data_IF_381274116058
#
_entry.id   IF_381274116058
#
_cell.length_a   1.000
_cell.length_b   1.000
_cell.length_c   1.000
_cell.angle_alpha   90.00
_cell.angle_beta   90.00
_cell.angle_gamma   90.00
#
_symmetry.space_group_name_H-M   'P 1'
#
loop_
_entity.id
_entity.type
_entity.pdbx_description
1 polymer ?
#
# COMPACT_ATOMS: atom_id res chain seq x y z
N UNK A 1 10.13 36.02 -31.39
CA UNK A 1 10.04 34.35 -30.95
C UNK A 1 11.21 33.86 -31.27
N UNK A 2 12.50 34.51 -32.03
CA UNK A 2 13.70 33.81 -32.18
C UNK A 2 14.16 34.00 -30.59
N UNK A 3 14.56 34.40 -29.77
CA UNK A 3 14.21 34.59 -28.29
C UNK A 3 14.23 33.61 -27.80
N UNK A 4 12.98 33.08 -27.45
CA UNK A 4 12.14 32.07 -27.02
C UNK A 4 12.62 30.68 -27.58
N UNK A 5 12.92 30.57 -28.91
CA UNK A 5 13.45 29.52 -29.51
C UNK A 5 14.57 29.35 -28.84
N UNK A 6 15.32 30.01 -28.67
CA UNK A 6 17.12 30.45 -28.09
C UNK A 6 17.29 29.87 -26.90
N UNK A 7 16.20 30.56 -26.15
CA UNK A 7 15.74 30.16 -24.42
C UNK A 7 15.76 28.78 -24.44
N UNK A 8 14.42 28.16 -25.20
CA UNK A 8 14.64 26.57 -25.59
C UNK A 8 15.30 26.07 -25.66
N UNK A 9 16.02 26.28 -26.85
CA UNK A 9 17.47 25.88 -26.91
C UNK A 9 18.98 25.41 -26.19
N UNK A 10 18.51 26.06 -25.34
CA UNK A 10 20.13 26.81 -23.78
C UNK A 10 19.25 25.91 -23.35
N UNK A 11 18.42 26.48 -22.53
CA UNK A 11 18.06 25.90 -21.08
C UNK A 11 16.97 24.52 -20.98
N UNK A 12 16.63 24.00 -22.16
CA UNK A 12 15.74 23.10 -22.16
C UNK A 12 14.36 22.62 -21.58
N UNK A 13 14.41 24.19 -21.11
CA UNK A 13 12.83 24.44 -20.14
C UNK A 13 11.69 24.31 -20.87
N UNK A 14 10.59 23.82 -20.05
CA UNK A 14 8.94 23.83 -20.89
C UNK A 14 8.57 24.69 -21.40
N UNK A 15 7.94 24.18 -22.45
CA UNK A 15 7.09 24.99 -23.64
C UNK A 15 5.91 26.01 -22.60
N UNK A 16 5.43 25.29 -21.53
CA UNK A 16 4.54 25.99 -20.99
C UNK A 16 5.54 27.05 -20.18
N UNK A 17 6.21 26.71 -19.31
CA UNK A 17 7.27 27.95 -18.82
C UNK A 17 7.82 28.82 -19.72
N UNK A 18 7.95 28.71 -21.09
CA UNK A 18 8.20 29.74 -21.84
C UNK A 18 7.13 30.25 -21.96
N UNK A 19 5.49 29.58 -22.30
CA UNK A 19 4.52 30.18 -22.51
C UNK A 19 3.98 31.16 -21.65
N UNK A 20 4.44 30.91 -20.74
CA UNK A 20 3.53 31.78 -19.18
C UNK A 20 5.15 33.19 -19.25
N UNK A 21 6.30 32.84 -19.61
CA UNK A 21 6.99 33.90 -18.93
C UNK A 21 6.98 34.79 -20.27
N UNK A 22 6.86 34.26 -21.26
CA UNK A 22 6.93 35.56 -22.98
C UNK A 22 5.36 35.88 -22.89
N UNK A 23 4.65 35.21 -22.30
CA UNK A 23 3.00 36.07 -22.32
C UNK A 23 2.45 35.39 -24.08
N UNK A 24 3.15 34.07 -24.45
CA UNK A 24 2.21 33.63 -25.81
C UNK A 24 1.61 32.39 -25.31
N UNK A 25 0.84 31.99 -26.84
CA UNK A 25 0.70 30.59 -27.01
C UNK A 25 1.64 29.16 -26.92
N UNK A 26 1.19 28.59 -26.07
CA UNK A 26 1.89 26.93 -26.33
C UNK A 26 2.31 26.60 -27.46
N UNK A 27 1.48 26.48 -28.22
CA UNK A 27 1.35 26.27 -29.72
C UNK A 27 2.13 26.84 -30.37
N UNK A 28 1.93 28.06 -30.13
CA UNK A 28 2.69 28.58 -31.53
C UNK A 28 4.64 28.59 -31.11
N UNK A 29 4.54 28.95 -29.77
CA UNK A 29 5.83 28.44 -29.41
C UNK A 29 6.45 26.72 -29.65
N UNK A 30 5.61 26.22 -29.86
CA UNK A 30 5.86 24.36 -30.24
C UNK A 30 6.26 24.40 -31.63
N UNK A 31 5.23 25.22 -32.61
CA UNK A 31 5.76 25.23 -34.18
C UNK A 31 6.61 26.10 -34.38
N UNK A 32 7.07 27.04 -33.54
CA UNK A 32 8.50 27.69 -34.01
C UNK A 32 9.65 27.04 -33.57
N UNK A 33 9.72 26.14 -32.15
CA UNK A 33 10.62 25.62 -32.15
C UNK A 33 10.71 24.73 -33.35
N UNK A 34 9.71 23.64 -33.75
CA UNK A 34 10.02 22.50 -34.71
C UNK A 34 10.39 23.15 -36.16
N UNK A 35 9.76 24.83 -36.20
CA UNK A 35 10.24 25.26 -37.83
C UNK A 35 11.65 25.87 -37.35
N UNK A 36 12.08 26.10 -36.51
CA UNK A 36 13.85 26.00 -36.48
C UNK A 36 14.44 24.79 -36.34
N UNK A 37 13.87 23.76 -36.94
CA UNK A 37 14.43 22.71 -37.24
C UNK A 37 14.89 21.16 -35.65
N UNK A 38 14.66 21.72 -34.61
CA UNK A 38 14.42 21.34 -33.36
C UNK A 38 13.03 20.50 -33.05
N UNK A 39 13.52 19.38 -32.10
CA UNK A 39 12.47 18.70 -31.73
C UNK A 39 11.74 19.38 -30.33
N UNK A 40 10.69 19.06 -30.04
CA UNK A 40 9.89 19.57 -29.10
C UNK A 40 10.21 18.32 -28.35
N UNK A 41 10.95 18.65 -27.15
CA UNK A 41 10.83 17.59 -26.10
C UNK A 41 9.30 17.43 -25.41
N UNK A 42 9.06 16.54 -25.41
CA UNK A 42 7.70 16.03 -24.51
C UNK A 42 8.42 15.16 -23.20
N UNK A 43 8.46 16.46 -22.12
CA UNK A 43 9.07 16.21 -20.62
C UNK A 43 8.50 14.88 -20.19
N UNK A 44 7.16 14.48 -20.74
CA UNK A 44 6.14 13.35 -20.25
C UNK A 44 7.04 12.07 -20.73
N UNK A 45 7.67 12.19 -22.14
CA UNK A 45 8.04 10.92 -22.74
C UNK A 45 9.77 10.48 -22.24
N UNK A 46 10.11 11.52 -21.05
CA UNK A 46 11.10 11.98 -20.35
C UNK A 46 11.70 10.97 -18.94
N UNK A 47 9.87 10.54 -18.69
CA UNK A 47 9.85 9.65 -17.60
C UNK A 47 9.85 8.52 -18.12
N UNK A 48 10.62 7.73 -17.22
CA UNK A 48 10.99 6.23 -17.52
C UNK A 48 10.41 5.62 -16.30
N UNK A 49 9.78 4.38 -16.31
CA UNK A 49 9.28 3.60 -15.29
C UNK A 49 9.55 2.40 -15.92
N UNK A 50 9.55 1.32 -15.11
CA UNK A 50 9.06 -0.03 -15.97
C UNK A 50 7.85 -0.43 -15.56
N UNK A 51 7.35 -0.41 -16.97
CA UNK A 51 5.64 -0.35 -16.89
C UNK A 51 4.77 -1.80 -16.85
N UNK A 52 6.15 -2.89 -17.48
CA UNK A 52 6.17 -4.31 -17.53
C UNK A 52 6.35 -4.84 -16.39
N UNK A 53 6.38 -4.30 -15.21
CA UNK A 53 6.81 -4.59 -13.45
C UNK A 53 5.86 -5.66 -13.32
N UNK A 54 4.38 -5.17 -13.73
CA UNK A 54 3.42 -6.32 -13.58
C UNK A 54 2.82 -6.95 -14.46
N UNK A 55 3.80 -7.14 -15.47
CA UNK A 55 3.28 -8.35 -16.64
C UNK A 55 2.99 -9.98 -15.73
N UNK A 56 3.59 -10.10 -14.82
CA UNK A 56 3.64 -11.42 -13.83
C UNK A 56 3.60 -11.30 -12.11
N UNK A 57 2.67 -11.82 -11.67
CA UNK A 57 3.02 -11.82 -10.31
C UNK A 57 4.18 -12.95 -9.86
N UNK A 58 5.06 -12.92 -9.52
CA UNK A 58 5.97 -14.49 -9.84
C UNK A 58 7.22 -13.40 -8.73
N UNK A 59 7.17 -12.70 -7.94
CA UNK A 59 7.57 -12.40 -6.47
C UNK A 59 7.11 -11.71 -5.31
N UNK A 60 7.33 -11.89 -4.29
CA UNK A 60 7.09 -11.34 -2.93
C UNK A 60 6.93 -9.91 -3.28
N UNK A 61 7.87 -8.89 -3.63
CA UNK A 61 7.49 -7.90 -4.05
C UNK A 61 6.71 -7.38 -4.81
N UNK A 62 6.44 -8.01 -5.65
CA UNK A 62 5.19 -7.82 -6.76
C UNK A 62 4.15 -7.72 -6.47
N UNK A 63 4.01 -9.57 -5.46
CA UNK A 63 2.69 -9.54 -4.72
C UNK A 63 2.39 -8.40 -3.99
N UNK A 64 3.53 -8.27 -2.90
CA UNK A 64 3.21 -7.45 -1.83
C UNK A 64 2.61 -5.41 -2.70
N UNK A 65 3.43 -5.14 -3.39
CA UNK A 65 3.05 -4.59 -3.88
C UNK A 65 2.00 -3.98 -4.80
N UNK A 66 1.57 -4.91 -5.06
CA UNK A 66 0.26 -5.67 -5.86
C UNK A 66 -0.87 -4.75 -4.74
N UNK A 67 -0.58 -5.66 -3.99
CA UNK A 67 -1.63 -5.59 -2.55
C UNK A 67 -1.89 -4.26 -2.09
N UNK A 68 -1.06 -3.45 -1.83
CA UNK A 68 -0.51 -2.13 -1.73
C UNK A 68 -1.21 -1.26 -2.60
N UNK A 69 -1.30 -1.45 -3.45
CA UNK A 69 -1.77 -0.43 -4.97
C UNK A 69 -3.69 -0.74 -4.80
N UNK A 70 -3.99 -2.07 -4.58
CA UNK A 70 -5.33 -2.58 -4.39
C UNK A 70 -6.13 -1.53 -3.15
N UNK A 71 -5.19 -0.51 -1.88
CA UNK A 71 -5.61 -0.44 -0.97
C UNK A 71 -5.34 1.50 -1.44
N UNK A 72 -4.07 1.69 -1.69
CA UNK A 72 -4.03 3.29 -1.74
C UNK A 72 -3.64 3.63 -3.29
N UNK A 73 -3.37 2.97 -4.27
CA UNK A 73 -3.43 2.96 -5.56
C UNK A 73 -4.46 3.82 -6.04
N UNK A 74 -4.12 4.79 -7.00
CA UNK A 74 -5.28 5.33 -7.60
C UNK A 74 -4.90 5.59 -9.69
N UNK A 75 -5.87 4.65 -10.04
CA UNK A 75 -6.31 4.70 -11.24
C UNK A 75 -6.80 5.33 -12.12
N UNK A 76 -6.20 6.78 -13.53
CA UNK A 76 -7.51 7.35 -13.48
C UNK A 76 -8.36 6.53 -14.94
N UNK A 77 -9.50 7.14 -15.06
CA UNK A 77 -10.47 6.52 -15.79
C UNK A 77 -10.27 7.46 -17.34
N UNK A 78 -9.51 8.22 -17.39
CA UNK A 78 -9.40 8.97 -18.56
C UNK A 78 -7.97 8.93 -19.33
N UNK A 79 -6.88 9.27 -18.30
CA UNK A 79 -5.65 9.66 -18.83
C UNK A 79 -4.73 8.98 -18.84
N UNK A 80 -5.11 7.03 -18.72
CA UNK A 80 -3.66 6.65 -17.90
C UNK A 80 -2.50 7.08 -16.87
N UNK A 81 -3.33 7.74 -16.16
CA UNK A 81 -2.36 8.44 -15.51
C UNK A 81 -2.77 7.54 -14.01
N UNK A 82 -1.41 6.94 -13.25
CA UNK A 82 -1.59 6.39 -12.26
C UNK A 82 -1.09 7.57 -11.01
N UNK A 83 -1.70 7.23 -10.29
CA UNK A 83 -1.30 8.12 -8.37
C UNK A 83 -1.45 7.16 -7.37
N UNK A 84 -0.24 7.38 -6.96
CA UNK A 84 -0.41 6.77 -5.07
C UNK A 84 0.13 8.09 -4.62
N UNK A 85 -0.37 8.32 -3.42
CA UNK A 85 -0.21 9.68 -1.95
C UNK A 85 -0.41 8.77 -0.85
N UNK A 86 0.68 9.00 -0.20
CA UNK A 86 0.95 8.32 1.44
C UNK A 86 1.27 9.66 2.25
N UNK A 87 0.74 9.45 3.62
CA UNK A 87 1.33 10.22 4.49
C UNK A 87 2.55 10.51 4.74
N UNK A 88 3.21 11.74 5.25
CA UNK A 88 4.88 12.18 5.26
C UNK A 88 5.45 11.17 6.49
N UNK A 89 4.56 10.43 7.16
CA UNK A 89 5.24 9.44 8.08
C UNK A 89 5.49 8.41 7.18
N UNK A 90 4.54 7.91 5.86
CA UNK A 90 5.19 6.52 5.24
C UNK A 90 5.99 7.12 3.65
N UNK A 91 6.63 8.28 4.09
CA UNK A 91 7.23 8.63 2.93
C UNK A 91 8.31 7.79 2.18
N UNK A 92 9.23 7.10 3.32
CA UNK A 92 10.25 6.35 2.23
C UNK A 92 9.34 4.91 1.94
N UNK A 93 7.93 4.49 2.68
CA UNK A 93 7.81 3.76 2.15
C UNK A 93 7.32 3.57 0.61
N UNK A 94 7.31 4.96 0.54
CA UNK A 94 6.34 5.68 -0.81
C UNK A 94 7.67 5.36 -1.92
N UNK A 95 8.73 5.97 -1.38
CA UNK A 95 10.00 6.13 -2.26
C UNK A 95 10.49 4.55 -2.64
N UNK A 96 10.21 3.42 -1.71
CA UNK A 96 10.18 2.04 -1.84
C UNK A 96 9.88 1.94 -3.03
N UNK A 97 8.30 2.04 -3.18
CA UNK A 97 7.76 1.61 -4.70
C UNK A 97 8.24 2.46 -5.63
N UNK A 98 8.53 3.77 -5.54
CA UNK A 98 9.27 4.70 -6.62
C UNK A 98 10.23 4.05 -7.16
N UNK A 99 11.34 3.16 -5.84
CA UNK A 99 12.84 2.87 -6.77
C UNK A 99 12.49 1.30 -7.16
N UNK A 100 11.04 0.34 -6.63
CA UNK A 100 10.77 -0.69 -7.19
C UNK A 100 10.34 -0.58 -9.05
N UNK A 101 9.56 0.39 -9.18
CA UNK A 101 9.24 0.71 -10.34
C UNK A 101 10.24 1.27 -11.54
N UNK A 102 11.31 1.78 -10.89
CA UNK A 102 12.71 2.27 -11.56
C UNK A 102 11.82 3.58 -11.69
N UNK A 103 11.36 4.56 -11.34
CA UNK A 103 10.89 5.35 -11.57
C UNK A 103 11.68 6.50 -12.02
N UNK A 104 11.87 7.07 -12.95
CA UNK A 104 13.38 8.07 -13.06
C UNK A 104 12.82 9.66 -12.14
N UNK A 105 11.53 9.72 -11.83
CA UNK A 105 11.49 11.18 -10.96
C UNK A 105 11.27 10.93 -9.32
N UNK A 106 11.69 11.85 -8.75
CA UNK A 106 11.39 11.62 -7.67
C UNK A 106 9.74 12.04 -6.90
N UNK A 107 9.38 11.51 -5.98
CA UNK A 107 8.05 11.50 -5.05
C UNK A 107 7.97 12.99 -4.65
N UNK A 108 7.02 13.59 -4.89
CA UNK A 108 6.19 14.97 -4.81
C UNK A 108 5.83 15.55 -3.41
N UNK A 109 6.27 16.50 -3.28
CA UNK A 109 5.17 17.20 -1.55
C UNK A 109 3.90 17.35 -2.09
N UNK A 110 3.22 17.17 -1.36
CA UNK A 110 1.41 17.15 -1.82
C UNK A 110 0.65 17.48 -0.59
N UNK A 111 0.42 19.22 -0.45
CA UNK A 111 -0.47 19.24 0.51
C UNK A 111 -1.85 18.62 0.49
N UNK A 112 -2.66 18.43 1.55
CA UNK A 112 -4.22 18.03 1.70
C UNK A 112 -4.73 18.71 2.69
N UNK A 113 -5.72 19.05 2.30
CA UNK A 113 -6.69 20.29 3.13
C UNK A 113 -7.81 18.97 3.78
N UNK A 114 -7.29 18.68 5.11
CA UNK A 114 -8.46 17.97 6.11
C UNK A 114 -9.27 18.86 6.71
N UNK A 115 -10.06 18.58 7.32
CA UNK A 115 -11.15 19.28 8.30
C UNK A 115 -10.91 20.46 8.72
N UNK A 116 -10.05 21.26 7.54
CA UNK A 116 -9.76 22.44 7.92
C UNK A 116 -7.90 22.73 8.49
N UNK A 117 -7.37 21.65 8.13
CA UNK A 117 -5.91 21.48 8.93
C UNK A 117 -5.02 21.02 7.21
N UNK A 118 -4.19 21.40 7.69
CA UNK A 118 -3.15 21.09 6.17
C UNK A 118 -2.30 20.26 6.63
N UNK A 119 -2.04 18.86 6.10
CA UNK A 119 -0.95 18.26 6.41
C UNK A 119 -0.24 17.49 4.67
N UNK A 120 1.03 17.20 5.34
CA UNK A 120 2.17 17.36 4.28
C UNK A 120 1.79 15.58 3.68
N UNK A 121 0.86 14.99 2.46
CA UNK A 121 1.93 14.45 1.87
C UNK A 121 3.03 13.91 0.65
N UNK A 122 2.91 13.02 0.65
CA UNK A 122 4.06 12.73 -0.65
C UNK A 122 3.04 11.75 -2.01
N UNK A 123 3.43 12.19 -3.20
CA UNK A 123 2.84 11.55 -4.09
C UNK A 123 3.69 10.90 -5.29
N UNK A 124 3.61 9.94 -5.76
CA UNK A 124 4.13 9.11 -7.16
C UNK A 124 3.37 9.53 -7.99
N UNK A 125 3.74 9.89 -9.16
CA UNK A 125 2.34 10.04 -10.17
C UNK A 125 3.15 10.17 -11.79
N UNK A 126 2.46 9.39 -12.77
CA UNK A 126 2.96 8.89 -13.77
C UNK A 126 2.11 8.35 -14.26
N UNK A 127 2.16 8.79 -16.26
CA UNK A 127 1.16 8.43 -17.25
C UNK A 127 2.07 6.95 -17.52
N UNK A 128 1.04 6.00 -17.85
CA UNK A 128 1.59 5.04 -18.55
C UNK A 128 0.23 3.82 -19.05
N UNK A 129 -0.19 3.58 -20.69
CA UNK A 129 -1.20 3.41 -20.50
C UNK A 129 -0.99 1.53 -20.23
N UNK A 130 0.11 1.03 -20.22
CA UNK A 130 0.44 -0.61 -20.25
C UNK A 130 0.33 -0.85 -18.52
N UNK A 131 0.94 -0.46 -17.49
CA UNK A 131 1.02 -0.40 -16.24
C UNK A 131 -0.78 -0.12 -15.68
N UNK A 132 -1.28 1.28 -16.81
CA UNK A 132 -2.68 0.80 -15.95
C UNK A 132 -3.65 -0.05 -16.40
N UNK A 133 -3.97 -0.23 -17.56
CA UNK A 133 -4.48 -1.46 -17.71
C UNK A 133 -4.37 -2.67 -17.43
N UNK A 134 -2.91 -2.87 -17.04
CA UNK A 134 -2.34 -4.44 -16.46
C UNK A 134 -3.02 -4.08 -14.97
N UNK A 135 -3.01 -3.46 -14.14
CA UNK A 135 -3.56 -2.97 -13.03
C UNK A 135 -5.26 -3.06 -13.08
N UNK A 136 -5.97 -2.34 -14.21
CA UNK A 136 -7.16 -3.01 -14.33
C UNK A 136 -7.49 -3.99 -14.53
N UNK A 137 -7.04 -4.97 -15.04
CA UNK A 137 -7.27 -6.55 -15.42
C UNK A 137 -6.99 -7.22 -14.11
N UNK A 138 -6.46 -6.65 -13.64
CA UNK A 138 -5.94 -7.28 -12.23
C UNK A 138 -7.12 -7.00 -11.30
N UNK A 139 -7.71 -6.14 -11.42
CA UNK A 139 -9.04 -5.49 -10.45
C UNK A 139 -9.00 -4.07 -10.00
N UNK A 140 -7.60 -3.39 -9.78
CA UNK A 140 -7.26 -2.39 -9.25
C UNK A 140 -7.87 -1.43 -10.47
N UNK A 141 -9.14 -0.88 -10.43
CA UNK A 141 -10.16 -0.16 -11.12
C UNK A 141 -10.42 1.23 -10.52
N UNK A 142 -10.65 1.90 -11.13
CA UNK A 142 -10.91 3.67 -11.09
C UNK A 142 -12.14 3.84 -9.75
N UNK A 143 -11.94 4.57 -8.74
CA UNK A 143 -12.97 4.59 -7.96
C UNK A 143 -13.35 3.04 -7.06
N UNK A 144 -12.12 2.09 -6.94
CA UNK A 144 -12.35 1.17 -6.52
C UNK A 144 -12.47 0.90 -5.03
N UNK A 145 -13.04 1.84 -3.97
CA UNK A 145 -13.67 2.16 -2.88
C UNK A 145 -14.80 1.11 -2.49
N UNK A 146 -15.53 1.34 -3.49
CA UNK A 146 -16.81 0.51 -3.32
C UNK A 146 -17.47 -0.50 -4.40
N UNK A 147 -16.59 -1.19 -4.88
CA UNK A 147 -16.38 -2.00 -5.89
C UNK A 147 -15.38 -2.83 -6.12
N UNK A 148 -14.01 -2.79 -5.52
CA UNK A 148 -13.20 -3.71 -5.37
C UNK A 148 -13.47 -5.13 -4.79
N UNK A 149 -13.00 -5.65 -5.53
CA UNK A 149 -13.06 -7.47 -5.66
C UNK A 149 -11.66 -8.05 -5.69
N UNK A 150 -11.13 -9.04 -4.98
CA UNK A 150 -10.33 -10.21 -4.61
C UNK A 150 -9.81 -10.43 -6.36
N UNK A 151 -8.21 -10.58 -6.41
CA UNK A 151 -8.39 -10.63 -7.87
C UNK A 151 -7.89 -12.38 -8.21
N UNK A 152 -7.85 -12.64 -9.35
CA UNK A 152 -8.12 -13.78 -9.64
C UNK A 152 -7.06 -14.55 -9.19
N UNK A 153 -6.83 -15.09 -8.58
CA UNK A 153 -5.74 -16.19 -8.18
C UNK A 153 -4.85 -17.19 -9.19
N UNK A 154 -4.88 -16.88 -10.41
CA UNK A 154 -4.61 -17.35 -11.41
C UNK A 154 -3.26 -16.33 -11.90
N UNK A 155 -3.13 -14.90 -10.94
CA UNK A 155 -2.65 -14.41 -11.86
C UNK A 155 -0.81 -14.49 -10.94
N UNK A 156 -1.73 -15.09 -9.63
CA UNK A 156 -0.07 -15.50 -8.76
C UNK A 156 0.41 -16.76 -9.59
N UNK A 157 1.81 -16.76 -9.88
CA UNK A 157 2.48 -17.72 -10.23
C UNK A 157 3.11 -18.63 -9.55
N UNK A 158 2.61 -18.58 -8.23
CA UNK A 158 2.64 -19.72 -6.75
C UNK A 158 1.86 -19.00 -5.61
N UNK A 159 0.59 -19.59 -5.58
CA UNK A 159 -0.17 -18.92 -4.18
C UNK A 159 -0.12 -18.74 -2.89
N UNK A 160 1.38 -19.03 -2.58
CA UNK A 160 2.10 -18.53 -1.69
C UNK A 160 2.26 -17.03 -1.68
N UNK A 161 2.61 -16.85 -2.60
CA UNK A 161 2.63 -14.93 -3.39
C UNK A 161 0.97 -14.44 -2.74
N UNK A 162 -0.04 -15.55 -2.62
CA UNK A 162 -1.30 -14.60 -2.34
C UNK A 162 -1.12 -14.10 -0.60
N UNK A 163 -0.01 -14.56 0.51
CA UNK A 163 0.06 -14.16 1.61
C UNK A 163 0.56 -12.55 1.51
N UNK A 164 1.65 -12.50 0.42
CA UNK A 164 2.36 -11.14 0.57
C UNK A 164 1.54 -10.08 -0.12
N UNK A 165 0.65 -10.71 -1.12
CA UNK A 165 -0.74 -9.71 -1.64
C UNK A 165 -1.13 -9.25 -0.37
N UNK A 166 -1.76 -9.96 0.52
CA UNK A 166 -2.84 -9.96 1.49
C UNK A 166 -1.95 -8.92 2.82
N UNK A 167 -0.87 -9.16 2.81
CA UNK A 167 0.03 -7.76 4.13
C UNK A 167 0.24 -6.63 2.82
N UNK A 168 0.67 -6.57 2.11
CA UNK A 168 0.30 -6.00 1.06
C UNK A 168 -0.77 -4.61 1.34
N UNK A 169 -2.31 -5.43 1.01
CA UNK A 169 -3.31 -4.84 1.10
C UNK A 169 -3.24 -4.13 2.80
N UNK A 170 -2.85 -5.40 3.96
CA UNK A 170 -2.88 -5.21 5.15
C UNK A 170 -2.26 -3.64 4.86
N UNK A 171 -1.10 -3.44 4.95
CA UNK A 171 -0.23 -2.41 5.05
C UNK A 171 -1.00 -0.96 4.71
N UNK A 172 -1.84 -1.09 3.17
CA UNK A 172 -2.51 -0.01 3.30
C UNK A 172 -3.82 0.00 4.14
N UNK A 173 -4.93 -0.50 3.67
CA UNK A 173 -6.65 -0.40 4.27
C UNK A 173 -6.18 -1.04 5.86
N UNK A 174 -5.26 -1.80 6.18
CA UNK A 174 -5.63 -2.68 7.50
C UNK A 174 -4.92 -1.22 8.69
N UNK A 175 -5.52 -2.04 9.66
CA UNK A 175 -4.90 -1.09 11.15
C UNK A 175 -4.41 -2.18 12.11
N UNK A 176 -3.33 -1.28 12.99
CA UNK A 176 -3.07 -2.54 14.49
C UNK A 176 -2.89 -0.91 15.12
N UNK A 177 -4.07 -1.23 15.73
CA UNK A 177 -4.48 -0.81 17.51
C UNK A 177 -4.42 -1.23 18.76
N UNK A 178 -4.16 -0.72 19.66
CA UNK A 178 -4.04 -1.48 21.33
C UNK A 178 -5.64 -1.23 21.81
N UNK A 179 -5.78 -2.19 22.26
CA UNK A 179 -7.39 -2.35 22.78
C UNK A 179 -7.71 -2.20 24.40
N UNK A 180 -6.34 -2.00 25.19
CA UNK A 180 -6.30 -1.69 26.45
C UNK A 180 -5.29 -0.90 26.66
N UNK A 181 -5.49 -0.07 28.18
CA UNK A 181 -4.28 1.14 28.32
C UNK A 181 -2.85 0.62 28.57
N UNK A 182 -2.78 -0.76 28.81
CA UNK A 182 -1.47 -1.59 29.36
C UNK A 182 -0.71 -1.80 27.97
N UNK A 183 -1.50 -1.63 27.36
CA UNK A 183 -0.94 -1.61 25.59
C UNK A 183 -0.38 -3.21 25.26
N UNK A 184 -0.65 -4.37 25.99
CA UNK A 184 -0.92 -5.72 25.93
C UNK A 184 -1.41 -6.25 24.99
N UNK A 185 -3.47 -5.87 24.44
CA UNK A 185 -3.86 -7.00 24.01
C UNK A 185 -4.07 -5.67 22.52
N UNK A 186 -3.67 -6.76 21.51
CA UNK A 186 -4.11 -5.49 20.30
C UNK A 186 -5.41 -6.28 19.18
N UNK A 187 -5.93 -4.92 18.56
CA UNK A 187 -6.77 -5.21 17.08
C UNK A 187 -6.09 -5.01 16.17
N UNK A 188 -6.41 -6.25 15.31
CA UNK A 188 -6.67 -6.13 13.78
C UNK A 188 -7.37 -5.34 12.99
N UNK A 189 -7.42 -4.45 12.10
CA UNK A 189 -8.70 -4.19 11.32
C UNK A 189 -8.15 -4.05 10.07
N UNK A 190 -9.26 -4.48 9.22
CA UNK A 190 -8.70 -4.46 7.45
C UNK A 190 -10.15 -4.08 6.70
N UNK A 191 -10.42 -3.45 6.25
CA UNK A 191 -11.43 -2.36 5.53
C UNK A 191 -11.37 -2.93 4.41
N UNK A 192 -12.54 -3.21 3.95
CA UNK A 192 -12.81 -3.18 2.28
C UNK A 192 -14.19 -3.61 1.57
N UNK A 193 -14.39 -3.37 0.33
CA UNK A 193 -15.85 -4.11 0.58
C UNK A 193 -15.85 -5.70 0.99
N UNK A 194 -17.60 -5.79 1.51
CA UNK A 194 -17.75 -7.14 1.72
C UNK A 194 -17.18 -8.61 1.20
N UNK A 195 -17.48 -8.17 -0.78
CA UNK A 195 -16.95 -9.37 -1.72
C UNK A 195 -15.58 -9.53 -1.20
N UNK A 196 -14.50 -8.52 -1.63
CA UNK A 196 -13.42 -8.31 -1.16
C UNK A 196 -12.60 -9.29 0.08
N UNK A 197 -13.27 -8.38 1.19
CA UNK A 197 -13.05 -9.09 2.86
C UNK A 197 -13.59 -10.79 2.76
N UNK A 198 -14.66 -11.04 2.09
CA UNK A 198 -15.07 -12.54 2.38
C UNK A 198 -13.85 -13.47 1.02
N UNK A 199 -13.61 -13.01 0.51
CA UNK A 199 -12.50 -14.21 -0.29
C UNK A 199 -11.29 -13.63 0.63
N UNK A 200 -10.43 -12.47 0.86
CA UNK A 200 -9.09 -12.82 1.67
C UNK A 200 -9.40 -13.13 3.24
N UNK A 201 -10.62 -13.09 3.34
CA UNK A 201 -10.07 -13.98 4.92
C UNK A 201 -10.14 -15.75 4.53
N UNK A 202 -10.55 -16.05 3.03
CA UNK A 202 -10.16 -17.08 3.07
C UNK A 202 -9.12 -18.31 2.90
N UNK A 203 -7.98 -17.02 3.01
CA UNK A 203 -6.34 -17.07 2.89
C UNK A 203 -5.96 -16.77 4.28
N UNK A 204 -6.36 -16.76 5.00
CA UNK A 204 -6.18 -16.14 6.86
C UNK A 204 -6.38 -17.32 7.28
N UNK A 205 -5.30 -17.81 8.40
CA UNK A 205 -5.32 -18.90 9.43
C UNK A 205 -6.23 -19.09 9.90
N UNK A 206 -7.14 -17.53 10.18
CA UNK A 206 -8.23 -17.91 10.90
C UNK A 206 -9.39 -17.18 9.97
N UNK A 207 -10.24 -18.50 9.62
CA UNK A 207 -11.24 -17.84 8.16
C UNK A 207 -13.15 -17.82 9.57
N UNK A 208 -13.52 -17.37 8.61
CA UNK A 208 -15.25 -17.40 8.99
C UNK A 208 -15.16 -16.60 10.26
N UNK A 209 -14.43 -15.30 10.26
CA UNK A 209 -15.11 -14.06 11.06
C UNK A 209 -16.16 -13.31 11.07
N UNK A 210 -16.95 -12.63 11.10
CA UNK A 210 -18.40 -11.80 10.86
C UNK A 210 -17.70 -10.43 10.43
N UNK A 211 -17.74 -10.15 9.00
CA UNK A 211 -17.29 -8.72 8.66
C UNK A 211 -18.59 -7.85 9.49
N UNK A 212 -17.86 -6.93 10.25
CA UNK A 212 -18.94 -5.56 11.06
C UNK A 212 -18.86 -4.43 9.91
N UNK A 213 -19.89 -3.66 10.17
CA UNK A 213 -20.05 -2.32 9.62
C UNK A 213 -20.17 -1.36 10.26
N UNK A 214 -18.99 -0.37 10.29
CA UNK A 214 -18.74 0.68 11.08
C UNK A 214 -18.18 1.84 10.17
N UNK A 215 -18.74 2.68 10.95
CA UNK A 215 -19.27 4.24 9.93
C UNK A 215 -19.37 3.76 8.67
N UNK A 216 -20.42 2.95 8.11
CA UNK A 216 -20.60 2.80 6.71
C UNK A 216 -19.39 2.06 6.03
N UNK A 217 -18.68 1.56 6.32
CA UNK A 217 -17.26 0.73 5.65
C UNK A 217 -17.09 -0.74 6.40
N UNK A 218 -17.80 -1.85 5.83
CA UNK A 218 -17.33 -2.91 6.08
C UNK A 218 -15.88 -3.54 6.63
N UNK A 219 -15.80 -4.01 7.69
CA UNK A 219 -14.15 -4.43 8.15
C UNK A 219 -14.20 -5.86 8.95
N UNK A 220 -13.14 -7.08 9.04
CA UNK A 220 -12.66 -7.83 9.81
C UNK A 220 -11.79 -7.47 10.94
N UNK A 221 -12.57 -8.11 12.02
CA UNK A 221 -11.72 -7.21 13.39
C UNK A 221 -10.99 -8.02 14.22
N UNK A 222 -10.02 -8.84 14.43
CA UNK A 222 -9.19 -9.75 15.02
C UNK A 222 -8.70 -9.22 16.36
N UNK A 223 -9.09 -9.70 17.36
CA UNK A 223 -8.40 -9.18 18.57
C UNK A 223 -7.98 -10.30 19.27
N UNK A 224 -7.10 -9.84 20.32
CA UNK A 224 -5.62 -10.50 20.90
C UNK A 224 -4.81 -11.34 20.57
N UNK A 225 -5.68 -12.84 20.96
CA UNK A 225 -4.64 -13.70 20.32
C UNK A 225 -4.86 -13.78 18.67
N UNK A 226 -6.12 -13.77 18.48
CA UNK A 226 -6.38 -14.23 16.65
C UNK A 226 -5.98 -12.64 16.15
N UNK A 227 -5.93 -11.48 16.59
CA UNK A 227 -4.91 -10.06 16.33
C UNK A 227 -3.75 -10.46 16.33
N UNK A 228 -2.91 -11.22 16.77
CA UNK A 228 -1.66 -11.49 16.90
C UNK A 228 -1.06 -12.59 15.81
N UNK A 229 -2.49 -13.70 15.92
CA UNK A 229 -2.10 -14.76 14.99
C UNK A 229 -2.20 -14.33 13.25
N UNK A 230 -3.16 -13.40 12.72
CA UNK A 230 -2.84 -12.58 11.71
C UNK A 230 -1.81 -11.71 11.02
N UNK A 231 -1.36 -11.14 12.76
CA UNK A 231 -0.16 -10.20 12.54
C UNK A 231 1.03 -11.15 12.07
N UNK A 232 1.31 -12.17 12.46
CA UNK A 232 2.27 -13.52 12.88
C UNK A 232 2.44 -13.58 11.16
N UNK A 233 0.59 -14.34 10.77
CA UNK A 233 0.81 -15.19 9.26
C UNK A 233 1.09 -14.03 8.07
N UNK A 234 1.11 -12.55 8.67
CA UNK A 234 1.16 -11.67 7.47
C UNK A 234 2.69 -11.40 7.79
N UNK A 235 3.58 -10.98 8.41
CA UNK A 235 4.95 -10.41 8.77
C UNK A 235 6.00 -11.15 8.72
N UNK A 236 5.46 -12.74 9.48
CA UNK A 236 6.74 -13.48 9.73
C UNK A 236 7.28 -14.12 8.38
N UNK A 237 8.45 -13.75 8.35
CA UNK A 237 9.62 -14.23 7.24
C UNK A 237 9.28 -12.78 5.69
N UNK A 238 8.94 -12.00 6.28
CA UNK A 238 8.50 -11.13 5.16
C UNK A 238 10.06 -10.28 4.67
N UNK A 239 9.82 -9.78 3.56
CA UNK A 239 11.02 -8.88 3.42
C UNK A 239 10.73 -7.46 2.93
N UNK A 240 9.17 -7.38 3.00
CA UNK A 240 9.02 -6.19 2.70
C UNK A 240 7.62 -6.17 3.63
N UNK A 241 7.47 -4.23 3.61
CA UNK A 241 6.28 -3.88 4.64
C UNK A 241 6.20 -2.69 4.66
N UNK A 242 5.13 -2.05 5.71
CA UNK A 242 5.15 -0.82 6.12
C UNK A 242 5.57 -0.88 7.51
N UNK A 243 6.86 -0.02 7.22
CA UNK A 243 7.65 -0.13 8.69
C UNK A 243 7.61 0.11 9.94
N UNK A 244 6.34 1.15 10.10
CA UNK A 244 5.25 1.85 11.19
C UNK A 244 4.37 0.02 11.77
N UNK A 245 3.82 -0.42 10.76
CA UNK A 245 2.85 -1.52 11.15
C UNK A 245 4.00 -2.50 11.69
N UNK A 246 4.76 -2.96 10.68
CA UNK A 246 5.76 -4.18 11.54
C UNK A 246 6.75 -3.99 12.84
N UNK A 247 7.17 -2.20 12.91
CA UNK A 247 7.67 -2.13 13.76
C UNK A 247 6.26 -2.70 15.34
N UNK A 248 5.60 -2.38 15.12
CA UNK A 248 3.92 -2.91 16.15
C UNK A 248 4.20 -4.47 16.23
N UNK A 249 4.04 -4.80 14.95
CA UNK A 249 3.79 -6.29 15.43
C UNK A 249 5.38 -6.90 16.04
N UNK A 250 6.32 -6.62 15.99
CA UNK A 250 7.68 -6.95 16.48
C UNK A 250 7.58 -6.46 18.27
N UNK A 251 7.14 -5.54 18.10
CA UNK A 251 6.55 -4.88 19.67
C UNK A 251 5.92 -5.93 20.58
N UNK A 252 4.87 -6.84 19.81
CA UNK A 252 3.62 -7.62 20.39
C UNK A 252 4.68 -9.11 20.39
N UNK A 253 5.10 -9.25 19.32
CA UNK A 253 6.50 -10.86 19.73
C UNK A 253 7.05 -10.89 20.81
N UNK A 254 7.44 -9.34 21.08
CA UNK A 254 7.87 -9.25 21.92
C UNK A 254 7.33 -9.71 23.59
N UNK A 255 6.28 -8.86 23.71
CA UNK A 255 4.97 -9.21 24.56
C UNK A 255 4.75 -10.28 24.97
N UNK A 256 4.38 -10.95 23.63
CA UNK A 256 3.53 -12.52 23.77
C UNK A 256 4.81 -13.73 24.54
N UNK A 257 5.73 -13.09 23.59
CA UNK A 257 7.36 -14.00 23.97
C UNK A 257 7.15 -14.31 25.58
N UNK A 258 7.42 -13.23 26.25
CA UNK A 258 7.60 -12.69 27.58
C UNK A 258 6.36 -12.83 28.81
N UNK A 259 5.22 -13.08 27.86
CA UNK A 259 3.83 -13.53 28.70
C UNK A 259 4.18 -14.90 28.66
N UNK A 260 4.49 -15.65 27.48
CA UNK A 260 4.76 -16.98 27.71
C UNK A 260 5.65 -17.48 28.53
N UNK A 261 6.92 -17.17 28.23
CA UNK A 261 8.30 -17.10 29.81
C UNK A 261 7.27 -16.94 30.91
N UNK A 262 7.11 -16.05 31.26
CA UNK A 262 5.91 -15.80 32.84
C UNK A 262 4.91 -17.16 32.88
N UNK A 263 4.31 -17.49 31.94
CA UNK A 263 3.22 -18.40 32.04
C UNK A 263 4.16 -19.91 32.20
N UNK A 264 5.31 -20.30 31.60
CA UNK A 264 5.80 -21.04 31.98
C UNK A 264 6.49 -21.29 33.13
N UNK A 265 7.18 -20.37 33.71
CA UNK A 265 8.18 -19.88 34.91
C UNK A 265 6.65 -20.60 36.32
N UNK A 266 5.62 -19.63 36.25
CA UNK A 266 4.51 -19.96 36.96
C UNK A 266 3.99 -21.76 36.83
N UNK A 267 4.04 -22.31 35.67
CA UNK A 267 3.65 -23.57 35.52
C UNK A 267 4.62 -24.57 36.31
N UNK A 268 5.78 -24.34 35.93
CA UNK A 268 7.25 -24.77 36.43
C UNK A 268 6.96 -24.40 38.45
N UNK A 269 6.11 -23.54 38.89
CA UNK A 269 6.46 -23.42 40.47
C UNK A 269 5.30 -24.15 41.10
N UNK A 270 4.44 -24.72 39.99
CA UNK A 270 2.95 -25.42 40.34
C UNK A 270 2.45 -26.28 40.73
N UNK A 271 3.47 -27.26 39.71
CA UNK A 271 2.99 -28.96 39.19
C UNK A 271 3.62 -29.41 40.49
N UNK A 272 2.78 -29.93 41.65
CA UNK A 272 2.23 -31.42 42.65
C UNK A 272 1.66 -31.80 41.12
N UNK A 273 2.21 -32.70 40.70
CA UNK A 273 0.99 -34.09 39.74
C UNK A 273 -0.32 -34.65 39.95
N UNK A 274 -0.99 -33.71 39.25
CA UNK A 274 -2.27 -33.98 38.40
C UNK A 274 -3.16 -33.09 38.05
N UNK A 275 -3.40 -32.72 37.16
CA UNK A 275 -4.21 -32.10 36.36
C UNK A 275 -3.83 -31.97 34.88
N UNK A 276 -3.98 -32.93 33.44
CA UNK A 276 -3.77 -32.18 32.27
C UNK A 276 -4.86 -31.79 31.85
N UNK A 277 -4.76 -30.56 32.04
CA UNK A 277 -5.72 -29.34 31.33
C UNK A 277 -5.02 -28.75 30.57
N UNK A 278 -5.49 -29.50 29.23
CA UNK A 278 -5.33 -28.80 27.55
C UNK A 278 -6.04 -27.38 27.70
N UNK A 279 -4.75 -26.50 27.43
CA UNK A 279 -4.83 -24.98 27.34
C UNK A 279 -5.40 -24.98 26.30
N UNK A 280 -6.78 -24.48 25.86
CA UNK A 280 -7.23 -23.62 24.91
C UNK A 280 -6.82 -22.40 24.66
N UNK A 281 -5.87 -22.09 23.83
CA UNK A 281 -5.07 -20.72 23.22
C UNK A 281 -5.90 -20.18 22.59
N UNK A 282 -7.01 -20.84 21.78
CA UNK A 282 -7.87 -19.67 21.06
C UNK A 282 -8.86 -18.91 21.79
N UNK A 283 -9.24 -18.91 22.87
CA UNK A 283 -10.42 -18.01 23.30
C UNK A 283 -9.75 -17.22 24.22
N UNK A 284 -8.41 -16.17 23.88
CA UNK A 284 -8.46 -14.99 24.98
C UNK A 284 -8.94 -14.32 26.08
N UNK A 285 -9.87 -15.27 26.99
CA UNK A 285 -10.50 -14.89 28.29
C UNK A 285 -9.91 -15.51 28.96
N UNK A 286 -8.85 -15.01 30.01
CA UNK A 286 -8.55 -14.73 31.48
C UNK A 286 -10.06 -14.18 32.12
N UNK A 287 -10.85 -15.09 32.56
CA UNK A 287 -11.45 -14.17 33.48
C UNK A 287 -10.86 -14.36 35.05
N UNK A 288 -11.06 -13.13 35.45
CA UNK A 288 -10.15 -12.85 37.06
C UNK A 288 -11.23 -13.46 38.49
#
# INVERSE_FOLDING_TARGET
>A
MEDIVKEYIDTKCSIQFLAKKYKKDAMAISRAIKKAGYEVVNRQNLIKINEHIFDTIDTEEKAYWLGFLFADGNVSKRDNCFEMSLAEKDKEHLEKFNNFINHSRNIKLKKVKLNNKVFNAYRCSFNSKHFCDTLKQYGCVPQKSNILKFPDENIFSNKNLIKDFLRGYFDGDGCITHCNKEHTIIAIKICGTVEFLNKYQNYLPLNNHKITITRSVPELTFIGGSGFTICNFLYQNSTIYLERKYELYKQYCRSYKKLYELLESKIGEGCDANTEQTIDISQGSIAA
#
